data_IF_749059767567
#
_entry.id   IF_749059767567
#
_cell.length_a   1.000
_cell.length_b   1.000
_cell.length_c   1.000
_cell.angle_alpha   90.00
_cell.angle_beta   90.00
_cell.angle_gamma   90.00
#
_symmetry.space_group_name_H-M   'P 1'
#
loop_
_entity.id
_entity.type
_entity.pdbx_description
1 polymer ?
#
# COMPACT_ATOMS: atom_id res chain seq x y z
N UNK A 1 10.46 23.21 29.42
CA UNK A 1 9.83 23.84 28.36
C UNK A 1 9.38 23.06 27.01
N UNK A 2 9.99 21.74 26.37
CA UNK A 2 9.23 20.81 25.58
C UNK A 2 8.05 20.24 26.14
N UNK A 3 7.98 19.34 27.29
CA UNK A 3 7.11 19.06 28.01
C UNK A 3 5.77 19.80 28.54
N UNK A 4 6.12 21.39 28.51
CA UNK A 4 5.00 22.59 28.92
C UNK A 4 4.18 22.84 27.39
N UNK A 5 4.96 22.92 25.94
CA UNK A 5 4.75 22.85 24.68
C UNK A 5 3.83 21.58 24.53
N UNK A 6 3.94 20.30 24.52
CA UNK A 6 3.39 19.11 24.24
C UNK A 6 1.84 19.32 24.94
N UNK A 7 2.07 19.68 26.26
CA UNK A 7 0.42 20.04 26.86
C UNK A 7 -0.04 21.00 26.85
N UNK A 8 0.26 21.93 26.28
CA UNK A 8 -0.56 23.22 26.01
C UNK A 8 -0.71 24.05 26.70
N UNK A 9 0.50 24.38 28.05
CA UNK A 9 0.60 25.30 29.25
C UNK A 9 1.90 26.32 29.02
N UNK A 10 0.63 27.14 28.22
CA UNK A 10 0.96 28.73 27.25
C UNK A 10 1.40 29.35 29.12
N UNK A 11 0.70 29.64 29.68
CA UNK A 11 1.01 30.35 31.39
C UNK A 11 1.97 29.72 31.87
N UNK A 12 2.76 28.65 32.11
CA UNK A 12 3.56 28.28 32.46
C UNK A 12 4.77 28.71 31.49
N UNK A 13 5.01 28.34 30.53
CA UNK A 13 5.61 28.49 29.43
C UNK A 13 6.14 29.99 29.48
N UNK A 14 5.29 30.65 29.71
CA UNK A 14 5.98 32.23 29.62
C UNK A 14 6.68 32.67 30.99
N UNK A 15 6.08 32.25 31.95
CA UNK A 15 6.78 31.82 33.26
C UNK A 15 8.33 32.10 33.28
N UNK A 16 8.32 30.40 32.35
CA UNK A 16 9.90 30.17 32.08
C UNK A 16 10.61 30.85 31.60
N UNK A 17 9.90 31.19 30.30
CA UNK A 17 10.64 32.14 28.99
C UNK A 17 10.70 33.57 28.89
N UNK A 18 10.32 34.33 30.36
CA UNK A 18 10.50 36.17 30.45
C UNK A 18 11.12 36.99 29.47
N UNK A 19 11.08 37.64 28.80
CA UNK A 19 12.00 38.38 27.16
C UNK A 19 12.94 38.91 28.63
N UNK A 20 13.23 39.16 29.70
CA UNK A 20 14.33 39.55 30.59
C UNK A 20 15.21 38.40 31.14
N UNK A 21 15.37 37.10 30.50
CA UNK A 21 15.96 35.79 30.72
C UNK A 21 16.72 35.75 29.29
N UNK A 22 17.82 35.55 29.10
CA UNK A 22 18.62 35.47 28.41
C UNK A 22 18.72 34.62 26.94
N UNK A 23 17.84 33.71 27.83
CA UNK A 23 17.17 32.40 26.68
C UNK A 23 16.74 32.80 25.68
N UNK A 24 15.50 33.60 25.30
CA UNK A 24 14.99 33.96 24.11
C UNK A 24 16.14 33.28 22.78
N UNK A 25 17.29 34.08 22.30
CA UNK A 25 17.72 33.55 21.23
C UNK A 25 17.88 32.30 21.20
N UNK A 26 18.30 31.86 22.34
CA UNK A 26 18.82 30.17 22.29
C UNK A 26 17.60 29.21 22.17
N UNK A 27 16.93 29.29 22.62
CA UNK A 27 15.68 28.68 22.81
C UNK A 27 14.99 28.39 20.74
N UNK A 28 15.45 29.33 20.07
CA UNK A 28 14.97 29.24 19.07
C UNK A 28 15.97 28.18 17.97
N UNK A 29 17.48 27.63 18.70
CA UNK A 29 18.41 27.23 17.92
C UNK A 29 17.95 25.88 18.72
N UNK A 30 17.18 25.63 19.59
CA UNK A 30 17.01 24.06 20.46
C UNK A 30 16.23 22.89 19.64
N UNK A 31 16.95 21.64 19.37
CA UNK A 31 16.51 20.92 19.16
C UNK A 31 16.23 19.33 19.47
N UNK A 32 14.83 19.19 19.34
CA UNK A 32 14.79 18.10 20.34
C UNK A 32 14.35 16.30 19.57
N UNK A 33 14.84 15.56 20.17
CA UNK A 33 14.45 14.18 19.24
C UNK A 33 15.91 13.87 18.22
N UNK A 34 15.60 12.38 17.63
CA UNK A 34 16.65 12.21 16.54
C UNK A 34 16.06 13.42 14.94
N UNK A 35 15.51 13.88 15.42
CA UNK A 35 14.87 14.41 14.01
C UNK A 35 15.30 16.42 14.03
N UNK A 36 15.53 16.20 15.30
CA UNK A 36 15.51 17.81 15.86
C UNK A 36 14.79 18.28 15.33
N UNK A 37 13.08 18.06 16.13
CA UNK A 37 12.21 18.95 16.12
C UNK A 37 12.12 20.26 16.49
N UNK A 38 11.90 21.72 16.72
CA UNK A 38 11.75 22.41 17.26
C UNK A 38 10.76 22.37 18.16
N UNK A 39 10.25 23.78 19.11
CA UNK A 39 9.30 23.75 19.83
C UNK A 39 8.19 23.86 18.81
N UNK A 40 8.06 24.46 17.79
CA UNK A 40 7.05 24.78 17.26
C UNK A 40 6.33 23.70 16.20
N UNK A 41 7.50 22.86 16.37
CA UNK A 41 6.87 21.50 15.08
C UNK A 41 6.15 20.67 16.50
N UNK A 42 6.71 20.52 18.00
CA UNK A 42 5.66 20.12 18.71
C UNK A 42 4.49 20.92 19.11
N UNK A 43 4.51 22.18 18.89
CA UNK A 43 3.26 23.09 19.36
C UNK A 43 2.67 22.75 18.09
N UNK A 44 2.80 22.63 16.88
CA UNK A 44 2.00 22.35 15.43
C UNK A 44 1.28 20.86 15.74
N UNK A 45 2.01 19.89 15.99
CA UNK A 45 1.99 18.09 16.14
C UNK A 45 0.72 18.11 17.40
N UNK A 46 0.95 18.89 18.34
CA UNK A 46 -0.14 18.88 19.50
C UNK A 46 -1.24 19.89 19.30
N UNK A 47 -1.34 20.36 18.33
CA UNK A 47 -2.77 21.33 17.74
C UNK A 47 -2.84 22.60 19.14
N UNK A 48 -1.29 23.29 19.75
CA UNK A 48 -1.63 24.09 20.51
C UNK A 48 -1.31 25.87 20.04
N UNK A 49 -2.51 25.94 19.34
CA UNK A 49 -2.48 27.27 18.72
C UNK A 49 -1.85 28.47 19.16
N UNK A 50 -2.34 28.74 20.46
CA UNK A 50 -1.92 29.59 21.03
C UNK A 50 -0.47 30.05 21.79
N UNK A 51 -0.18 28.64 21.73
CA UNK A 51 1.69 28.29 22.51
C UNK A 51 2.52 28.20 20.86
N UNK A 52 1.81 28.14 19.50
CA UNK A 52 1.97 28.21 18.18
C UNK A 52 2.44 29.79 18.30
N UNK A 53 1.48 30.65 18.63
CA UNK A 53 1.38 32.00 18.57
C UNK A 53 2.06 32.56 19.68
N UNK A 54 2.69 32.09 20.52
CA UNK A 54 3.65 33.18 21.19
C UNK A 54 5.35 32.78 20.63
N UNK A 55 5.29 31.58 20.50
CA UNK A 55 6.65 31.08 19.98
C UNK A 55 6.77 31.83 19.00
N UNK A 56 6.25 31.71 17.98
CA UNK A 56 6.40 32.92 16.78
C UNK A 56 6.66 34.58 17.01
N UNK A 57 5.37 34.84 17.81
CA UNK A 57 5.60 36.31 17.98
C UNK A 57 6.06 36.58 18.95
N UNK A 58 6.52 36.62 19.70
CA UNK A 58 7.23 36.81 21.11
C UNK A 58 8.57 36.21 20.73
N UNK A 59 8.73 34.87 21.03
CA UNK A 59 10.24 34.57 20.78
C UNK A 59 11.02 34.47 19.17
N UNK A 60 10.09 35.23 18.23
CA UNK A 60 10.67 35.11 16.59
C UNK A 60 10.74 34.14 16.04
N UNK A 61 10.04 32.97 16.49
CA UNK A 61 10.27 31.76 15.96
C UNK A 61 10.23 31.38 14.35
N UNK A 62 10.93 31.09 13.45
CA UNK A 62 10.73 31.12 12.11
C UNK A 62 9.84 30.24 11.66
N UNK A 63 8.78 30.66 10.99
CA UNK A 63 7.46 29.14 10.74
C UNK A 63 8.10 28.44 9.92
N UNK A 64 9.52 28.86 8.70
CA UNK A 64 9.42 27.85 8.27
C UNK A 64 11.02 27.26 8.69
N UNK A 65 11.15 27.33 9.74
CA UNK A 65 12.24 26.20 10.42
C UNK A 65 11.52 24.88 10.10
N UNK A 66 12.78 24.05 9.07
CA UNK A 66 12.86 22.48 9.07
C UNK A 66 13.74 21.54 9.84
N UNK A 67 13.41 20.54 10.41
CA UNK A 67 14.09 19.54 10.44
C UNK A 67 14.69 18.32 10.03
N UNK A 68 15.67 17.55 10.17
CA UNK A 68 16.54 16.91 9.74
C UNK A 68 15.84 15.50 8.74
N UNK A 69 14.79 15.93 8.60
CA UNK A 69 13.49 15.14 7.62
C UNK A 69 12.78 16.58 6.23
N UNK A 70 13.61 17.84 6.76
CA UNK A 70 12.80 18.80 5.96
C UNK A 70 11.25 19.04 6.35
N UNK A 71 10.60 18.62 7.36
CA UNK A 71 9.72 18.87 7.88
C UNK A 71 9.36 20.05 8.64
N UNK A 72 8.38 20.57 8.30
CA UNK A 72 8.60 21.81 8.75
C UNK A 72 7.07 21.67 10.00
N UNK A 73 6.87 23.29 10.55
CA UNK A 73 5.50 22.62 11.88
C UNK A 73 4.23 22.63 10.84
N UNK A 74 4.37 23.05 9.38
CA UNK A 74 3.17 23.01 8.76
C UNK A 74 2.67 21.62 8.25
N UNK A 75 3.58 20.58 7.94
CA UNK A 75 3.65 19.55 8.08
C UNK A 75 3.05 18.85 9.33
N UNK A 76 3.29 19.24 10.38
CA UNK A 76 3.05 18.45 11.81
C UNK A 76 1.95 18.50 11.50
N UNK A 77 1.31 20.21 12.00
CA UNK A 77 -0.19 20.23 12.31
C UNK A 77 -1.13 19.71 10.55
N UNK A 78 -0.45 19.95 9.46
CA UNK A 78 -1.43 19.15 8.69
C UNK A 78 -1.57 17.50 8.79
N UNK A 79 -0.27 17.04 8.85
CA UNK A 79 -0.74 15.32 9.39
C UNK A 79 -1.45 14.95 10.35
N UNK A 80 -1.62 15.47 11.53
CA UNK A 80 -2.55 15.40 12.91
C UNK A 80 -3.44 15.91 12.72
N UNK A 81 -4.13 16.81 12.08
CA UNK A 81 -5.30 17.26 11.78
C UNK A 81 -5.76 18.84 12.41
N UNK A 82 -4.76 19.59 12.65
CA UNK A 82 -4.69 20.53 13.61
C UNK A 82 -5.01 21.86 12.77
N UNK A 83 -6.38 22.11 12.05
CA UNK A 83 -6.76 22.89 11.23
C UNK A 83 -6.45 24.47 11.71
N UNK A 84 -6.91 25.09 12.70
CA UNK A 84 -6.49 26.07 13.56
C UNK A 84 -4.31 26.53 13.42
N UNK A 85 -4.18 25.37 13.69
CA UNK A 85 -2.36 25.48 13.40
C UNK A 85 -2.11 26.03 12.40
N UNK A 86 -2.78 24.86 11.25
CA UNK A 86 -2.38 25.21 9.85
C UNK A 86 -2.65 26.39 9.24
N UNK A 87 -4.42 26.90 9.28
CA UNK A 87 -4.38 28.61 9.36
C UNK A 87 -3.47 29.70 9.71
N UNK A 88 -2.98 29.58 11.00
CA UNK A 88 -2.51 30.43 11.57
C UNK A 88 -0.65 30.11 11.14
N UNK A 89 -0.24 28.70 10.78
CA UNK A 89 0.73 28.67 10.07
C UNK A 89 0.92 29.52 8.66
N UNK A 90 0.09 29.13 8.11
CA UNK A 90 -0.21 29.95 6.88
C UNK A 90 -0.46 31.39 6.58
N UNK A 91 -1.20 31.69 7.57
CA UNK A 91 -1.31 33.15 7.87
C UNK A 91 0.11 33.95 8.04
N UNK A 92 0.94 33.64 8.88
CA UNK A 92 2.50 33.83 8.82
C UNK A 92 3.45 33.99 7.67
N UNK A 93 2.48 33.23 6.94
CA UNK A 93 3.65 33.09 5.58
C UNK A 93 4.11 31.51 5.68
N UNK A 94 3.75 30.91 6.30
CA UNK A 94 4.21 29.38 6.06
C UNK A 94 3.62 29.21 4.62
N UNK A 95 5.15 28.65 3.88
CA UNK A 95 5.13 28.08 2.76
C UNK A 95 3.92 26.50 2.50
N UNK A 96 2.67 27.11 1.56
CA UNK A 96 1.61 25.84 1.89
C UNK A 96 2.30 24.26 0.63
N UNK A 97 3.02 25.08 0.10
CA UNK A 97 3.47 22.93 -0.47
C UNK A 97 5.00 23.27 -0.36
N UNK A 98 5.26 23.21 0.62
CA UNK A 98 6.37 23.31 1.06
C UNK A 98 6.96 21.96 1.58
N UNK A 99 8.11 21.41 0.71
CA UNK A 99 8.54 19.84 0.73
C UNK A 99 9.66 19.30 2.17
N UNK A 100 8.88 18.47 2.67
CA UNK A 100 9.73 17.47 3.26
C UNK A 100 10.67 16.39 2.82
N UNK A 101 11.46 15.61 3.52
CA UNK A 101 11.89 14.91 2.49
C UNK A 101 11.03 13.34 1.73
N UNK A 102 11.54 13.47 0.34
CA UNK A 102 10.70 12.78 -0.52
C UNK A 102 9.86 13.33 -1.38
N UNK A 103 9.77 14.73 -1.24
CA UNK A 103 8.79 15.39 -2.13
C UNK A 103 7.30 15.43 -1.59
N UNK A 104 7.17 15.11 0.08
CA UNK A 104 6.15 15.18 0.41
C UNK A 104 5.31 16.34 0.78
N UNK A 105 4.45 17.06 0.67
CA UNK A 105 3.67 18.68 0.91
C UNK A 105 2.39 18.75 2.26
N UNK A 106 2.55 19.37 2.99
CA UNK A 106 1.46 19.36 3.90
C UNK A 106 -0.11 18.92 3.39
N UNK A 107 -0.35 19.22 2.38
CA UNK A 107 -1.26 18.68 1.63
C UNK A 107 -1.40 16.92 1.42
N UNK A 108 -0.31 16.60 1.11
CA UNK A 108 -0.10 14.99 1.31
C UNK A 108 -0.31 14.29 2.57
N UNK A 109 0.11 14.98 3.51
CA UNK A 109 0.27 14.35 4.91
C UNK A 109 -0.92 14.38 5.42
N UNK A 110 -2.00 15.40 5.27
CA UNK A 110 -3.06 15.65 5.78
C UNK A 110 -4.29 14.21 5.18
N UNK A 111 -3.85 14.30 3.67
CA UNK A 111 -4.69 13.03 3.01
C UNK A 111 -4.50 11.87 3.91
N UNK A 112 -3.32 11.84 4.53
CA UNK A 112 -3.00 10.11 5.02
C UNK A 112 -4.15 10.22 6.27
N UNK A 113 -5.25 10.69 6.45
CA UNK A 113 -6.12 10.99 7.57
C UNK A 113 -7.31 11.54 6.78
N UNK A 114 -8.70 11.62 7.40
CA UNK A 114 -9.66 11.68 7.11
C UNK A 114 -10.16 13.32 7.57
N UNK A 115 -9.54 14.08 7.88
CA UNK A 115 -9.38 15.25 8.25
C UNK A 115 -9.87 16.28 6.91
N UNK A 116 -10.90 16.12 6.54
CA UNK A 116 -11.41 17.20 5.66
C UNK A 116 -11.01 18.94 5.84
N UNK A 117 -11.06 19.02 6.69
CA UNK A 117 -11.04 20.57 7.66
C UNK A 117 -9.64 21.16 7.02
N UNK A 118 -8.83 20.38 7.64
CA UNK A 118 -7.45 20.64 7.21
C UNK A 118 -6.62 20.45 5.63
N UNK A 119 -7.41 19.60 5.14
CA UNK A 119 -7.96 19.19 3.66
C UNK A 119 -7.88 20.64 3.22
N UNK A 120 -9.06 21.26 2.95
CA UNK A 120 -9.99 22.26 2.63
C UNK A 120 -8.97 23.42 2.86
N UNK A 121 -8.54 24.17 4.29
CA UNK A 121 -8.13 25.09 4.85
C UNK A 121 -6.28 24.94 3.92
N UNK A 122 -5.90 23.98 3.53
CA UNK A 122 -4.58 23.94 2.78
C UNK A 122 -5.14 24.30 1.28
N UNK A 123 -6.19 23.86 0.94
CA UNK A 123 -6.62 24.00 -0.61
C UNK A 123 -7.23 25.42 -0.66
N UNK A 124 -7.96 26.04 0.27
CA UNK A 124 -8.06 27.81 0.09
C UNK A 124 -7.00 28.60 0.33
N UNK A 125 -5.85 28.05 1.01
CA UNK A 125 -4.37 28.59 0.52
C UNK A 125 -3.71 28.81 -0.04
N UNK A 126 -4.20 27.90 -1.10
CA UNK A 126 -3.55 27.87 -2.37
C UNK A 126 -2.66 26.45 -2.88
N UNK A 127 -3.07 25.18 -1.73
CA UNK A 127 -1.82 23.86 -1.77
C UNK A 127 -2.52 23.44 -3.23
N UNK A 128 -1.64 23.06 -4.32
CA UNK A 128 -1.65 22.58 -5.23
C UNK A 128 -1.90 20.75 -5.00
N UNK A 129 -3.03 20.52 -5.40
CA UNK A 129 -3.41 18.85 -5.97
C UNK A 129 -2.68 18.07 -6.64
N UNK A 130 -2.18 18.51 -7.54
CA UNK A 130 -1.48 18.50 -8.83
C UNK A 130 0.27 17.81 -8.59
N UNK A 131 0.75 18.15 -7.39
CA UNK A 131 1.86 18.26 -6.58
C UNK A 131 2.07 16.62 -6.80
N UNK A 132 3.76 16.70 -7.35
CA UNK A 132 4.05 14.42 -7.13
C UNK A 132 4.96 14.67 -5.99
N UNK A 133 5.53 13.57 -5.42
CA UNK A 133 6.41 13.34 -4.27
C UNK A 133 7.38 12.00 -5.21
N UNK A 134 8.27 11.85 -4.68
CA UNK A 134 9.27 11.25 -5.60
C UNK A 134 8.99 9.89 -6.33
N UNK A 135 8.13 9.39 -5.45
CA UNK A 135 7.43 8.27 -5.83
C UNK A 135 6.24 8.27 -7.16
N UNK A 136 6.03 9.67 -7.45
CA UNK A 136 5.03 10.03 -8.87
C UNK A 136 3.52 10.29 -8.29
N UNK A 137 3.62 10.00 -6.86
CA UNK A 137 2.11 10.07 -6.05
C UNK A 137 1.95 11.52 -5.92
N UNK A 138 0.05 11.78 -6.53
CA UNK A 138 0.01 13.12 -5.70
C UNK A 138 -0.70 13.13 -4.29
N UNK A 139 -1.67 14.04 -3.66
CA UNK A 139 -2.78 13.75 -2.81
C UNK A 139 -4.09 12.77 -2.95
N UNK A 140 -4.18 12.80 -4.03
CA UNK A 140 -5.06 11.68 -5.02
C UNK A 140 -4.79 10.23 -4.69
N UNK A 141 -3.64 10.10 -4.92
CA UNK A 141 -2.91 8.76 -4.92
C UNK A 141 -3.26 8.25 -3.56
N UNK A 142 -2.62 8.85 -2.39
CA UNK A 142 -2.41 9.15 -0.70
C UNK A 142 -4.12 8.53 -0.25
N UNK A 143 -4.90 9.54 -0.40
CA UNK A 143 -6.67 9.49 -0.46
C UNK A 143 -7.44 8.34 -0.73
N UNK A 144 -6.94 7.95 -2.12
CA UNK A 144 -7.16 6.17 -3.02
C UNK A 144 -6.39 5.28 -2.05
N UNK A 145 -5.22 5.66 -1.53
CA UNK A 145 -4.95 4.61 -0.27
C UNK A 145 -5.60 4.17 0.78
N UNK A 146 -5.45 5.44 1.25
CA UNK A 146 -6.44 5.30 2.62
C UNK A 146 -7.95 5.28 3.15
N UNK A 147 -8.45 5.35 1.58
CA UNK A 147 -9.85 4.85 1.38
C UNK A 147 -11.33 5.91 1.83
N UNK A 148 -10.49 7.31 2.31
CA UNK A 148 -11.52 8.51 2.65
C UNK A 148 -12.35 8.78 1.36
N UNK A 149 -13.17 8.27 0.72
CA UNK A 149 -14.15 8.74 -0.37
C UNK A 149 -14.24 10.57 -0.22
N UNK A 150 -14.54 10.67 1.05
CA UNK A 150 -15.18 12.19 1.38
C UNK A 150 -13.85 13.13 0.78
N UNK A 151 -12.99 12.73 1.00
CA UNK A 151 -11.59 13.57 0.83
C UNK A 151 -11.71 13.75 -0.93
N UNK A 152 -11.39 12.31 -1.08
CA UNK A 152 -11.67 12.62 -3.15
C UNK A 152 -12.82 13.13 -3.58
N UNK A 153 -13.92 13.08 -3.13
CA UNK A 153 -14.94 13.75 -3.96
C UNK A 153 -14.58 15.07 -3.99
N UNK A 154 -14.40 15.84 -2.74
CA UNK A 154 -13.71 17.13 -2.56
C UNK A 154 -12.65 17.75 -3.89
N UNK A 155 -11.57 16.71 -3.41
CA UNK A 155 -10.46 16.84 -4.22
C UNK A 155 -11.10 16.66 -6.15
N UNK A 156 -11.82 16.05 -6.13
CA UNK A 156 -12.35 15.90 -7.24
C UNK A 156 -13.07 17.72 -7.64
N UNK A 157 -13.69 18.30 -7.15
CA UNK A 157 -14.64 19.45 -6.88
C UNK A 157 -14.32 20.33 -7.19
N UNK A 158 -12.42 20.60 -6.40
CA UNK A 158 -11.66 21.55 -6.50
C UNK A 158 -10.71 21.45 -7.46
N UNK A 159 -10.40 20.14 -7.70
CA UNK A 159 -9.20 19.99 -9.26
C UNK A 159 -9.41 19.03 -9.54
N UNK A 160 -10.32 18.85 -10.47
CA UNK A 160 -10.99 17.72 -11.43
C UNK A 160 -9.80 16.74 -12.21
N UNK A 161 -8.76 17.27 -11.82
CA UNK A 161 -8.00 16.51 -13.23
C UNK A 161 -6.62 15.99 -11.95
N UNK A 162 -6.95 15.71 -10.51
CA UNK A 162 -6.14 15.24 -10.11
C UNK A 162 -6.28 13.71 -9.98
N UNK A 163 -7.43 12.98 -10.49
CA UNK A 163 -7.38 11.57 -10.51
C UNK A 163 -6.43 10.99 -11.87
N UNK A 164 -6.29 11.86 -12.63
CA UNK A 164 -5.91 11.29 -13.85
C UNK A 164 -4.02 11.08 -13.97
N UNK A 165 -3.53 11.00 -13.39
CA UNK A 165 -2.13 10.58 -12.79
C UNK A 165 -1.84 9.61 -12.68
N UNK A 166 -0.32 9.13 -13.30
CA UNK A 166 0.33 7.49 -12.81
C UNK A 166 1.39 8.22 -11.64
N UNK A 167 1.81 7.24 -11.36
CA UNK A 167 3.00 7.39 -10.31
C UNK A 167 3.90 6.72 -11.21
N UNK A 168 5.46 6.92 -10.49
CA UNK A 168 6.77 6.46 -11.20
C UNK A 168 6.75 5.36 -11.83
N UNK A 169 5.74 4.14 -11.50
CA UNK A 169 5.55 2.66 -11.93
C UNK A 169 4.04 2.74 -12.35
N UNK A 170 3.84 3.60 -13.08
CA UNK A 170 2.35 3.65 -13.94
C UNK A 170 1.44 3.02 -13.15
N UNK A 171 1.43 3.60 -12.11
CA UNK A 171 0.12 3.03 -11.40
C UNK A 171 -0.99 4.08 -11.15
N UNK A 172 -2.34 4.02 -11.62
CA UNK A 172 -3.31 4.97 -11.03
C UNK A 172 -3.78 5.02 -9.62
N UNK A 173 -4.49 6.45 -9.46
CA UNK A 173 -5.44 5.83 -7.97
C UNK A 173 -6.26 4.95 -8.03
N UNK A 174 -6.84 4.33 -9.23
CA UNK A 174 -7.62 3.34 -9.16
C UNK A 174 -6.74 1.95 -8.92
N UNK A 175 -6.24 1.67 -9.24
CA UNK A 175 -5.33 0.45 -8.81
C UNK A 175 -4.73 0.67 -7.29
N UNK A 176 -4.22 1.72 -7.07
CA UNK A 176 -3.91 1.97 -5.00
C UNK A 176 -5.51 1.72 -4.45
N UNK A 177 -6.44 2.23 -5.36
CA UNK A 177 -7.78 1.66 -4.43
C UNK A 177 -8.43 0.18 -4.35
N UNK A 178 -8.03 -0.29 -5.34
CA UNK A 178 -8.24 -1.48 -5.86
C UNK A 178 -7.24 -2.61 -4.89
N UNK A 179 -5.76 -2.43 -4.76
CA UNK A 179 -5.10 -2.81 -4.06
C UNK A 179 -5.47 -3.01 -2.49
N UNK A 180 -5.68 -1.55 -2.12
CA UNK A 180 -6.07 -1.76 -0.34
C UNK A 180 -7.61 -1.90 -0.17
N UNK A 181 -8.33 -2.47 -0.74
CA UNK A 181 -9.32 -2.96 -0.60
C UNK A 181 -10.31 -1.69 -0.11
N UNK A 182 -10.27 -0.56 -1.25
CA UNK A 182 -11.28 0.63 -0.57
C UNK A 182 -12.02 0.66 -1.37
N UNK A 183 -13.66 -0.08 -1.15
CA UNK A 183 -14.37 -0.13 -2.24
C UNK A 183 -15.18 0.66 -2.48
N UNK A 184 -15.68 2.02 -1.61
CA UNK A 184 -16.40 3.18 -1.56
C UNK A 184 -15.53 4.00 -2.56
N UNK A 185 -14.09 3.84 -2.39
CA UNK A 185 -13.12 4.80 -3.53
C UNK A 185 -13.73 4.64 -4.88
N UNK A 186 -12.98 2.64 -4.93
CA UNK A 186 -13.17 2.42 -6.27
C UNK A 186 -14.56 2.85 -6.91
N UNK A 187 -15.71 2.91 -6.24
CA UNK A 187 -17.04 3.00 -6.90
C UNK A 187 -17.02 4.45 -7.14
N UNK A 188 -16.90 5.57 -6.49
CA UNK A 188 -16.40 6.81 -6.76
C UNK A 188 -15.71 7.55 -7.70
N UNK A 189 -14.35 6.38 -8.15
CA UNK A 189 -13.40 6.41 -9.17
C UNK A 189 -14.30 6.10 -10.24
N UNK A 190 -14.98 5.27 -10.44
CA UNK A 190 -15.62 4.45 -11.52
C UNK A 190 -16.72 5.39 -11.87
N UNK A 191 -17.65 5.98 -11.01
CA UNK A 191 -18.37 6.75 -11.30
C UNK A 191 -18.26 8.20 -11.62
N UNK A 192 -16.54 9.11 -11.43
CA UNK A 192 -16.42 10.37 -11.36
C UNK A 192 -15.36 10.63 -12.23
N UNK A 193 -14.49 9.28 -12.66
CA UNK A 193 -13.50 9.35 -13.16
C UNK A 193 -13.32 8.66 -14.65
N UNK A 194 -12.52 8.70 -15.83
CA UNK A 194 -12.71 8.38 -16.85
C UNK A 194 -11.59 6.91 -17.01
N UNK A 195 -11.36 6.14 -16.28
CA UNK A 195 -10.15 5.29 -16.57
C UNK A 195 -10.74 4.13 -17.95
N UNK A 196 -9.26 4.05 -18.43
CA UNK A 196 -9.29 2.99 -19.50
C UNK A 196 -9.40 1.41 -18.99
N UNK A 197 -10.05 0.73 -19.24
CA UNK A 197 -10.54 -0.21 -18.86
C UNK A 197 -8.84 -1.28 -18.91
N UNK A 198 -8.49 -2.01 -17.78
CA UNK A 198 -7.55 -2.79 -18.23
C UNK A 198 -6.27 -1.96 -18.09
N UNK A 199 -6.04 -0.83 -18.09
CA UNK A 199 -5.30 0.12 -17.72
C UNK A 199 -3.91 -0.92 -16.88
N UNK A 200 -2.31 -0.56 -17.05
CA UNK A 200 -1.39 -1.21 -17.33
C UNK A 200 -0.26 -0.71 -16.00
N UNK A 201 -0.16 -1.26 -15.15
CA UNK A 201 1.26 -0.51 -14.58
C UNK A 201 2.47 -0.96 -15.53
N UNK A 202 3.73 -0.86 -14.93
CA UNK A 202 4.99 -1.04 -15.46
C UNK A 202 5.56 -2.51 -15.47
N UNK A 203 4.59 -3.21 -14.67
CA UNK A 203 4.82 -4.75 -14.56
C UNK A 203 3.55 -5.68 -15.29
N UNK A 204 2.50 -4.72 -15.88
CA UNK A 204 1.63 -5.19 -16.81
C UNK A 204 0.41 -5.45 -16.05
N UNK A 205 0.36 -5.01 -14.67
CA UNK A 205 -0.36 -5.26 -13.62
C UNK A 205 -1.47 -4.20 -13.59
N UNK A 206 -3.48 -5.07 -13.36
CA UNK A 206 -4.64 -3.84 -13.81
C UNK A 206 -5.34 -4.04 -12.26
N UNK A 207 -5.86 -2.83 -12.26
CA UNK A 207 -6.62 -2.70 -11.00
C UNK A 207 -7.70 -4.26 -10.64
N UNK A 208 -8.13 -5.28 -11.99
CA UNK A 208 -8.41 -6.16 -11.48
C UNK A 208 -7.52 -7.62 -10.83
N UNK A 209 -6.32 -7.42 -10.79
CA UNK A 209 -5.50 -8.49 -10.76
C UNK A 209 -4.89 -7.83 -9.34
N UNK A 210 -4.97 -6.42 -8.87
CA UNK A 210 -4.66 -6.22 -7.22
C UNK A 210 -5.82 -6.46 -6.81
N UNK A 211 -7.00 -6.31 -7.20
CA UNK A 211 -8.37 -6.67 -6.45
C UNK A 211 -8.04 -8.48 -6.03
N UNK A 212 -7.91 -8.87 -6.94
CA UNK A 212 -8.08 -10.47 -7.09
C UNK A 212 -6.48 -10.82 -5.99
N UNK A 213 -5.52 -10.66 -6.25
CA UNK A 213 -4.11 -10.58 -5.18
C UNK A 213 -4.40 -10.35 -3.94
N UNK A 214 -5.45 -9.28 -4.00
CA UNK A 214 -5.85 -9.25 -1.96
C UNK A 214 -6.80 -9.61 -1.33
N UNK A 215 -7.68 -9.83 -2.44
CA UNK A 215 -8.78 -10.89 -2.01
C UNK A 215 -10.07 -9.99 -1.88
N UNK A 216 -9.89 -8.98 -2.21
CA UNK A 216 -11.24 -7.98 -2.46
C UNK A 216 -12.30 -8.24 -3.90
N UNK A 217 -12.63 -9.31 -3.43
CA UNK A 217 -13.59 -10.18 -4.52
C UNK A 217 -14.80 -9.30 -4.54
N UNK A 218 -15.38 -7.81 -3.53
CA UNK A 218 -16.39 -7.29 -3.90
C UNK A 218 -15.84 -6.15 -4.89
N UNK A 219 -14.58 -5.64 -4.72
CA UNK A 219 -13.81 -4.43 -5.69
C UNK A 219 -14.20 -4.89 -7.15
N UNK A 220 -13.58 -6.62 -7.18
CA UNK A 220 -13.28 -7.28 -8.50
C UNK A 220 -14.31 -7.48 -9.06
N UNK A 221 -15.49 -7.83 -8.41
CA UNK A 221 -16.81 -7.56 -9.55
C UNK A 221 -17.38 -6.33 -9.55
N UNK A 222 -17.15 -5.15 -9.05
CA UNK A 222 -17.57 -4.22 -9.32
C UNK A 222 -16.54 -3.40 -10.35
N UNK A 223 -15.62 -3.91 -10.34
CA UNK A 223 -14.38 -3.58 -11.62
C UNK A 223 -14.87 -4.09 -13.04
N UNK A 224 -15.84 -5.99 -13.03
CA UNK A 224 -16.48 -6.64 -13.63
C UNK A 224 -17.14 -5.53 -14.35
N UNK A 225 -18.44 -5.20 -13.49
CA UNK A 225 -19.50 -4.84 -13.98
C UNK A 225 -19.44 -2.93 -14.63
N UNK A 226 -18.71 -2.20 -14.05
CA UNK A 226 -18.77 -1.06 -14.00
C UNK A 226 -17.39 -0.62 -15.12
N UNK A 227 -16.32 -1.18 -14.76
CA UNK A 227 -14.74 -0.73 -15.85
C UNK A 227 -14.47 -2.09 -16.95
N UNK A 228 -15.26 -3.11 -17.08
CA UNK A 228 -15.04 -3.73 -18.13
C UNK A 228 -13.67 -4.32 -17.99
N UNK A 229 -13.27 -4.52 -16.72
CA UNK A 229 -12.19 -5.39 -16.50
C UNK A 229 -11.54 -6.83 -17.57
N UNK A 230 -11.15 -7.30 -17.69
CA UNK A 230 -10.89 -8.53 -18.33
C UNK A 230 -10.31 -9.38 -17.42
N UNK A 231 -11.32 -10.96 -16.92
CA UNK A 231 -10.40 -11.77 -15.60
C UNK A 231 -9.36 -12.64 -16.03
N UNK A 232 -9.48 -12.47 -17.53
CA UNK A 232 -7.81 -13.24 -17.71
C UNK A 232 -7.04 -12.27 -18.18
N UNK A 233 -6.61 -11.23 -18.16
CA UNK A 233 -5.89 -10.52 -18.00
C UNK A 233 -4.38 -11.09 -17.73
N UNK A 234 -3.02 -10.67 -18.79
CA UNK A 234 -1.86 -10.96 -18.41
C UNK A 234 -1.05 -9.78 -18.07
N UNK A 235 0.13 -10.39 -16.77
CA UNK A 235 0.69 -8.84 -16.44
C UNK A 235 2.10 -9.19 -17.54
N UNK A 236 2.97 -8.61 -17.49
CA UNK A 236 4.12 -8.40 -18.15
C UNK A 236 5.27 -9.80 -18.17
N UNK A 237 4.87 -10.34 -17.07
CA UNK A 237 5.35 -12.01 -17.15
C UNK A 237 5.00 -12.74 -17.60
N UNK A 238 3.39 -12.58 -18.20
CA UNK A 238 2.32 -13.47 -18.41
C UNK A 238 1.57 -14.41 -17.42
N UNK A 239 1.28 -13.64 -16.35
CA UNK A 239 0.42 -14.46 -14.93
C UNK A 239 -0.51 -13.75 -15.32
N UNK A 240 -1.75 -14.54 -15.07
CA UNK A 240 -3.11 -14.27 -15.17
C UNK A 240 -3.69 -13.84 -13.45
N UNK A 241 -4.85 -13.23 -13.06
CA UNK A 241 -5.24 -12.94 -11.50
C UNK A 241 -5.59 -14.30 -10.75
N UNK A 242 -5.83 -15.40 -11.62
CA UNK A 242 -5.40 -16.42 -11.21
C UNK A 242 -4.46 -17.15 -10.32
N UNK A 243 -3.23 -17.06 -11.27
CA UNK A 243 -2.05 -17.58 -10.23
C UNK A 243 -1.35 -16.23 -9.38
N UNK A 244 -2.15 -15.03 -9.51
CA UNK A 244 -1.80 -14.18 -8.50
C UNK A 244 -2.25 -14.25 -7.04
N UNK A 245 -3.45 -14.62 -7.42
CA UNK A 245 -4.54 -15.02 -6.10
C UNK A 245 -3.55 -15.98 -5.56
N UNK A 246 -3.23 -17.31 -6.29
CA UNK A 246 -2.31 -18.53 -5.82
C UNK A 246 -1.20 -18.38 -4.80
N UNK A 247 -0.76 -17.20 -5.13
CA UNK A 247 1.09 -16.58 -4.85
C UNK A 247 0.14 -16.29 -3.23
N UNK A 248 -0.60 -15.60 -3.43
CA UNK A 248 -1.32 -14.40 -1.67
C UNK A 248 -2.53 -15.82 -1.25
N UNK A 249 -2.57 -16.67 -1.13
CA UNK A 249 -3.85 -18.15 -0.41
C UNK A 249 -5.02 -17.11 -0.91
N UNK A 250 -5.70 -16.52 -2.05
CA UNK A 250 -6.64 -15.95 -1.75
C UNK A 250 -7.80 -16.95 -2.41
N UNK A 251 -8.31 -17.90 -1.57
CA UNK A 251 -8.91 -18.98 -1.68
C UNK A 251 -10.18 -18.41 -2.39
N UNK A 252 -10.98 -17.86 -2.29
CA UNK A 252 -12.25 -17.31 -2.18
C UNK A 252 -11.84 -16.46 -3.66
N UNK A 253 -11.00 -15.76 -4.29
CA UNK A 253 -10.89 -14.92 -5.07
C UNK A 253 -10.72 -16.30 -6.59
N UNK A 254 -10.01 -16.62 -5.44
CA UNK A 254 -9.72 -18.03 -6.75
C UNK A 254 -10.75 -18.85 -7.42
N UNK A 255 -11.89 -19.43 -6.51
CA UNK A 255 -13.26 -19.60 -6.42
C UNK A 255 -14.01 -18.81 -7.19
N UNK A 256 -14.33 -17.83 -6.72
CA UNK A 256 -14.75 -16.61 -7.62
C UNK A 256 -14.27 -16.92 -9.14
N UNK A 257 -12.93 -16.64 -9.60
CA UNK A 257 -12.34 -16.76 -10.76
C UNK A 257 -12.82 -18.11 -12.11
N UNK A 258 -12.37 -18.92 -10.98
CA UNK A 258 -12.82 -20.37 -11.78
C UNK A 258 -14.14 -20.52 -12.06
N UNK A 259 -15.20 -21.00 -11.01
CA UNK A 259 -16.65 -21.42 -10.58
C UNK A 259 -17.34 -20.06 -11.46
N UNK A 260 -17.13 -18.39 -11.05
CA UNK A 260 -17.95 -18.16 -11.50
C UNK A 260 -18.17 -17.32 -12.77
N UNK A 261 -16.43 -16.89 -13.07
CA UNK A 261 -15.97 -16.47 -14.09
C UNK A 261 -15.55 -17.29 -15.10
N UNK A 262 -15.56 -18.67 -15.32
CA UNK A 262 -15.23 -19.69 -15.69
C UNK A 262 -13.51 -19.83 -16.56
N UNK A 263 -12.74 -19.14 -15.69
CA UNK A 263 -11.29 -19.04 -15.70
C UNK A 263 -10.64 -20.20 -15.83
N UNK A 264 -10.17 -20.68 -16.71
CA UNK A 264 -9.26 -21.52 -16.14
C UNK A 264 -8.24 -22.32 -15.40
N UNK A 265 -8.52 -22.74 -14.82
CA UNK A 265 -7.94 -23.37 -13.38
C UNK A 265 -6.30 -24.25 -13.72
N UNK A 266 -6.18 -24.82 -15.21
CA UNK A 266 -4.99 -25.02 -15.41
C UNK A 266 -4.05 -24.07 -16.63
N UNK A 267 -4.69 -22.83 -16.59
CA UNK A 267 -3.92 -21.75 -17.24
C UNK A 267 -2.19 -21.81 -16.89
N UNK A 268 -1.45 -21.78 -17.87
CA UNK A 268 0.03 -21.63 -17.87
C UNK A 268 0.43 -20.14 -17.64
N UNK A 269 1.14 -19.71 -16.74
CA UNK A 269 1.85 -18.68 -16.95
C UNK A 269 2.96 -18.23 -17.08
N UNK A 270 3.90 -17.39 -17.60
CA UNK A 270 5.63 -17.22 -17.73
C UNK A 270 6.24 -18.16 -18.80
N UNK A 271 7.09 -18.01 -19.06
CA UNK A 271 7.98 -18.42 -19.41
C UNK A 271 8.31 -20.08 -19.54
N UNK A 272 8.19 -19.89 -18.30
CA UNK A 272 8.27 -21.51 -17.29
C UNK A 272 6.86 -22.21 -17.15
N UNK A 273 6.16 -21.89 -17.60
CA UNK A 273 4.56 -22.50 -17.81
C UNK A 273 4.09 -23.04 -16.51
N UNK A 274 4.00 -22.13 -15.77
CA UNK A 274 3.78 -22.41 -14.37
C UNK A 274 2.28 -22.49 -14.11
N UNK A 275 1.83 -23.20 -13.54
CA UNK A 275 0.18 -23.32 -13.26
C UNK A 275 -0.39 -22.53 -11.81
N UNK A 276 -1.07 -22.32 -11.21
CA UNK A 276 -1.61 -21.75 -10.33
C UNK A 276 -1.15 -22.64 -8.95
N UNK A 277 -1.28 -23.87 -9.58
CA UNK A 277 -0.80 -24.96 -8.15
C UNK A 277 0.43 -25.08 -7.97
N UNK A 278 1.12 -25.10 -8.93
CA UNK A 278 3.21 -24.92 -8.54
C UNK A 278 3.01 -23.28 -7.76
N UNK A 279 2.41 -22.31 -8.14
CA UNK A 279 2.59 -21.28 -7.28
C UNK A 279 2.12 -21.77 -5.73
N UNK A 280 0.88 -21.89 -5.67
CA UNK A 280 0.38 -22.38 -4.15
C UNK A 280 1.39 -23.55 -4.00
N UNK A 281 1.66 -24.20 -4.33
CA UNK A 281 2.69 -25.72 -3.84
C UNK A 281 3.90 -24.99 -3.59
N UNK A 282 5.07 -23.64 -4.13
CA UNK A 282 6.10 -23.07 -3.74
C UNK A 282 5.72 -22.38 -2.65
N UNK A 283 4.61 -22.20 -2.31
CA UNK A 283 4.43 -21.08 -1.34
C UNK A 283 4.14 -21.81 0.24
N UNK A 284 3.46 -23.22 -0.39
CA UNK A 284 3.03 -23.83 0.61
C UNK A 284 1.92 -23.99 1.28
N UNK A 285 0.77 -22.95 0.18
CA UNK A 285 -0.65 -22.86 0.92
C UNK A 285 -1.35 -24.00 0.90
N UNK A 286 -1.58 -25.02 1.61
CA UNK A 286 -1.99 -25.89 1.87
C UNK A 286 -3.63 -26.22 1.72
N UNK A 287 -4.32 -25.11 1.87
CA UNK A 287 -5.94 -25.16 1.72
C UNK A 287 -5.73 -24.63 -0.02
N UNK A 288 -5.14 -23.88 -0.24
CA UNK A 288 -5.28 -23.14 -1.89
C UNK A 288 -4.86 -24.49 -2.33
N UNK A 289 -3.99 -25.41 -2.53
CA UNK A 289 -3.92 -26.41 -3.39
C UNK A 289 -5.12 -27.13 -3.15
N UNK A 290 -5.60 -27.69 -1.95
CA UNK A 290 -6.75 -28.16 -2.39
C UNK A 290 -8.07 -28.02 -2.95
N UNK A 291 -7.99 -26.40 -2.87
CA UNK A 291 -9.29 -25.64 -3.55
C UNK A 291 -8.69 -25.44 -5.24
N UNK A 292 -7.47 -25.15 -5.42
CA UNK A 292 -7.15 -25.63 -6.77
C UNK A 292 -7.66 -26.98 -7.63
N UNK A 293 -7.28 -27.92 -6.59
CA UNK A 293 -7.89 -29.32 -7.04
C UNK A 293 -9.27 -29.76 -6.82
N UNK A 294 -9.88 -29.56 -5.94
CA UNK A 294 -11.43 -29.12 -5.93
C UNK A 294 -12.45 -28.48 -7.09
N UNK A 295 -11.24 -27.57 -7.59
CA UNK A 295 -11.85 -26.85 -8.84
C UNK A 295 -11.32 -27.31 -10.31
N UNK A 296 -10.69 -28.48 -9.69
CA UNK A 296 -9.77 -29.69 -11.31
C UNK A 296 -8.97 -29.11 -11.74
N UNK A 297 -7.76 -28.61 -10.91
CA UNK A 297 -6.65 -28.14 -11.05
C UNK A 297 -5.68 -29.60 -11.37
N UNK A 298 -5.03 -30.27 -12.07
CA UNK A 298 -4.67 -31.21 -12.49
C UNK A 298 -3.11 -31.32 -12.08
N UNK A 299 -3.28 -32.12 -11.11
CA UNK A 299 -2.10 -32.82 -9.65
C UNK A 299 -0.68 -32.96 -11.01
N UNK A 300 -1.05 -33.44 -12.35
CA UNK A 300 -0.15 -34.37 -12.99
C UNK A 300 0.59 -33.29 -13.73
N UNK A 301 0.08 -32.16 -13.73
CA UNK A 301 0.41 -30.80 -14.40
C UNK A 301 2.11 -30.70 -14.37
N UNK A 302 2.74 -30.34 -15.91
CA UNK A 302 4.13 -29.95 -15.89
C UNK A 302 4.70 -28.63 -16.35
N UNK A 303 5.43 -27.88 -16.12
CA UNK A 303 5.87 -26.77 -16.23
C UNK A 303 7.03 -26.86 -17.39
N UNK A 304 7.70 -25.80 -17.83
CA UNK A 304 8.28 -26.10 -19.09
C UNK A 304 9.71 -26.68 -18.95
N UNK A 305 10.27 -26.96 -17.58
CA UNK A 305 11.57 -27.95 -17.35
C UNK A 305 11.00 -29.73 -17.03
N UNK A 306 9.68 -29.82 -17.13
CA UNK A 306 8.64 -31.04 -16.64
C UNK A 306 8.83 -31.31 -15.18
N UNK A 307 8.90 -30.18 -14.48
CA UNK A 307 8.83 -29.72 -13.25
C UNK A 307 7.47 -30.27 -12.76
N UNK A 308 6.52 -30.70 -11.68
CA UNK A 308 5.59 -30.87 -11.18
C UNK A 308 5.56 -30.00 -9.84
N UNK A 309 4.35 -30.00 -9.27
CA UNK A 309 3.97 -28.91 -8.02
C UNK A 309 5.04 -29.65 -7.12
N UNK A 310 4.90 -31.28 -6.59
CA UNK A 310 6.09 -31.49 -5.78
C UNK A 310 7.24 -30.89 -5.70
N UNK A 311 7.96 -30.74 -6.94
CA UNK A 311 9.09 -30.15 -7.02
C UNK A 311 9.20 -28.59 -6.71
N UNK A 312 8.16 -28.21 -6.94
CA UNK A 312 7.75 -26.65 -6.38
C UNK A 312 7.72 -26.66 -5.05
N UNK A 313 7.00 -27.96 -4.35
CA UNK A 313 6.61 -27.55 -2.92
C UNK A 313 7.93 -28.11 -1.92
N UNK A 314 8.63 -29.40 -2.82
CA UNK A 314 9.88 -29.60 -1.96
C UNK A 314 11.30 -27.94 -2.53
N UNK A 315 11.16 -27.80 -3.37
CA UNK A 315 12.00 -26.29 -3.51
C UNK A 315 11.88 -25.14 -2.86
N UNK A 316 10.30 -25.21 -2.16
CA UNK A 316 9.99 -24.27 -1.58
C UNK A 316 10.53 -24.75 0.15
N UNK A 317 10.54 -25.81 0.38
CA UNK A 317 10.52 -26.44 1.80
C UNK A 317 9.16 -26.76 2.22
N UNK A 318 8.41 -26.61 1.78
CA UNK A 318 6.69 -26.59 2.15
C UNK A 318 6.18 -28.36 2.42
N UNK A 319 6.81 -28.88 3.61
CA UNK A 319 6.45 -30.31 3.75
C UNK A 319 4.85 -30.50 3.83
N UNK A 320 3.82 -29.74 4.25
CA UNK A 320 2.56 -30.32 4.05
C UNK A 320 2.10 -30.46 2.32
N UNK A 321 2.71 -29.27 2.03
CA UNK A 321 2.34 -29.03 0.48
C UNK A 321 2.68 -30.43 0.06
N UNK A 322 3.66 -30.80 0.28
CA UNK A 322 4.30 -32.14 -0.64
C UNK A 322 3.87 -33.00 -0.18
N UNK A 323 3.04 -33.34 1.74
CA UNK A 323 2.10 -34.47 1.55
C UNK A 323 1.02 -34.13 0.94
N UNK A 324 0.58 -33.27 0.84
CA UNK A 324 -1.09 -33.28 0.39
C UNK A 324 -1.15 -34.05 -1.16
N UNK A 325 -0.09 -33.18 -1.92
CA UNK A 325 0.40 -33.29 -3.41
C UNK A 325 0.51 -34.86 -3.76
N UNK A 326 1.00 -35.47 -2.75
CA UNK A 326 1.71 -37.19 -2.71
C UNK A 326 -0.04 -38.20 -2.40
N UNK A 327 -0.54 -37.52 -1.46
CA UNK A 327 -2.04 -38.10 -0.74
C UNK A 327 -3.13 -37.58 -2.41
N UNK A 328 -2.63 -36.70 -3.09
CA UNK A 328 -3.65 -36.21 -4.04
C UNK A 328 -3.65 -37.26 -5.51
N UNK A 329 -2.47 -38.00 -5.14
CA UNK A 329 -2.04 -39.33 -6.30
C UNK A 329 -0.93 -38.74 -7.01
N UNK A 330 -0.48 -38.03 -6.65
CA UNK A 330 1.19 -37.06 -7.31
C UNK A 330 2.21 -38.23 -6.23
N UNK A 331 3.08 -38.61 -7.80
CA UNK A 331 4.29 -39.43 -7.67
C UNK A 331 5.89 -38.45 -8.15
N UNK A 332 6.75 -38.89 -7.06
CA UNK A 332 7.87 -38.33 -6.93
C UNK A 332 8.72 -39.13 -8.52
N UNK A 333 8.55 -38.17 -9.61
CA UNK A 333 9.12 -38.56 -10.96
C UNK A 333 9.99 -37.28 -11.05
N UNK A 334 11.35 -37.62 -12.62
CA UNK A 334 12.27 -36.95 -12.29
C UNK A 334 11.59 -35.72 -13.50
N UNK A 335 12.21 -34.36 -12.69
CA UNK A 335 11.98 -33.23 -13.72
C UNK A 335 12.76 -33.83 -15.48
N UNK A 336 12.58 -32.82 -16.47
CA UNK A 336 13.77 -32.80 -17.52
C UNK A 336 15.08 -33.06 -17.52
N UNK A 337 15.61 -32.95 -16.26
CA UNK A 337 17.15 -33.22 -15.80
C UNK A 337 17.42 -34.00 -15.67
N UNK A 338 16.46 -35.18 -15.09
CA UNK A 338 16.33 -36.64 -14.61
C UNK A 338 16.39 -36.45 -12.84
N UNK A 339 15.84 -34.99 -11.90
CA UNK A 339 15.93 -34.41 -11.03
C UNK A 339 14.89 -34.76 -10.21
N UNK A 340 14.63 -35.76 -9.36
CA UNK A 340 13.52 -35.97 -8.70
C UNK A 340 13.13 -34.98 -7.59
N UNK A 341 11.88 -35.01 -7.23
CA UNK A 341 11.27 -33.97 -6.08
C UNK A 341 11.77 -34.04 -4.91
N UNK A 342 12.28 -35.14 -4.18
CA UNK A 342 12.48 -35.56 -3.01
C UNK A 342 14.21 -34.89 -3.06
N UNK A 343 14.54 -34.82 -3.83
CA UNK A 343 16.48 -34.31 -4.06
C UNK A 343 16.50 -32.91 -3.96
N UNK A 344 15.28 -31.99 -4.27
CA UNK A 344 15.24 -30.99 -3.95
C UNK A 344 15.08 -30.53 -2.36
N UNK A 345 14.50 -31.09 -1.47
CA UNK A 345 14.27 -30.81 -0.25
C UNK A 345 15.85 -31.38 0.72
N UNK A 346 15.44 -30.05 1.44
CA UNK A 346 17.02 -30.15 2.53
C UNK A 346 16.77 -30.13 3.97
N UNK A 347 15.57 -29.62 4.40
CA UNK A 347 14.81 -29.66 5.71
C UNK A 347 14.52 -31.12 6.13
N UNK A 348 14.69 -31.20 7.22
CA UNK A 348 14.18 -33.01 7.96
C UNK A 348 12.68 -33.56 7.68
N UNK A 349 11.73 -32.28 7.88
CA UNK A 349 10.40 -32.67 8.04
C UNK A 349 10.30 -32.89 6.47
N UNK A 350 10.73 -32.49 5.20
CA UNK A 350 10.50 -32.45 3.95
C UNK A 350 11.01 -33.59 3.76
N UNK A 351 11.91 -33.57 3.99
CA UNK A 351 12.43 -35.57 3.50
C UNK A 351 11.70 -36.66 3.98
N UNK A 352 11.23 -36.37 5.09
CA UNK A 352 10.62 -37.74 6.30
C UNK A 352 9.29 -37.60 5.36
N UNK A 353 8.89 -37.10 4.76
CA UNK A 353 7.63 -37.17 4.23
C UNK A 353 7.28 -38.21 3.41
N UNK A 354 8.91 -38.25 2.18
CA UNK A 354 9.08 -39.73 1.52
C UNK A 354 9.76 -40.22 2.12
N UNK A 355 9.87 -40.86 3.30
CA UNK A 355 10.08 -42.34 4.20
C UNK A 355 8.89 -42.23 4.76
N UNK A 356 7.73 -41.66 4.89
CA UNK A 356 6.54 -42.35 5.45
C UNK A 356 5.60 -42.54 4.31
N UNK A 357 5.61 -42.05 3.10
CA UNK A 357 5.17 -42.42 2.30
C UNK A 357 5.54 -43.85 1.35
N UNK A 358 6.62 -44.21 1.27
CA UNK A 358 7.33 -45.51 0.97
C UNK A 358 7.01 -46.55 1.35
N UNK A 359 6.71 -46.29 3.02
CA UNK A 359 5.91 -47.25 4.08
C UNK A 359 4.75 -47.83 3.64
N UNK A 360 4.16 -47.18 3.08
CA UNK A 360 2.09 -46.90 2.89
C UNK A 360 1.88 -47.62 1.63
N UNK A 361 2.74 -48.30 1.08
CA UNK A 361 2.80 -48.91 -0.54
C UNK A 361 3.02 -49.95 -0.39
#
# INVERSE_FOLDING_TARGET
LLRLVQEGRLDVLRDELRPDNALGPVVQSWRYGRLGDTLLHHAARYGHRDVLAYLVETLGMDVEVFNSDYKRPLHEAASMGHGECVSYLLERGASVDCLKKADWTPLMMACTKQNLEVIKALVEHGANPLLKNKDGWNCFHIGSREGHPQVLRYLLDVSPGSWDTESTIKRTPLHTAAMHGCFDVVELLLERCQYKPDSRDKCGVTPFMDAIQNGHVNIARLLLEKHQACPSAVDALGAQPLHRAAVTAQDEAIQFLVSELGVDVNERATALQLTALHYAAKEGHVHTIQTLLSLGADVHAKDGKSRSALHAACAGQQADAARILLCAGLQDAPDGTGMLAQQLARKPDVIQIFQETNVST
#
